data_IF_145220603202
#
_entry.id   IF_145220603202
#
_cell.length_a   1.000
_cell.length_b   1.000
_cell.length_c   1.000
_cell.angle_alpha   90.00
_cell.angle_beta   90.00
_cell.angle_gamma   90.00
#
_symmetry.space_group_name_H-M   'P 1'
#
loop_
_entity.id
_entity.type
_entity.pdbx_description
1 polymer ?
#
# COMPACT_ATOMS: atom_id res chain seq x y z
N UNK A 1 -30.22 3.40 -20.29
CA UNK A 1 -30.23 2.16 -18.94
C UNK A 1 -30.29 3.07 -17.71
N UNK A 2 -30.60 2.17 -16.65
CA UNK A 2 -30.72 2.99 -15.55
C UNK A 2 -29.26 2.25 -14.31
N UNK A 3 -28.88 2.61 -13.92
CA UNK A 3 -27.96 1.96 -12.63
C UNK A 3 -28.33 1.79 -11.56
N UNK A 4 -27.75 1.25 -10.69
CA UNK A 4 -28.20 0.34 -9.57
C UNK A 4 -27.80 1.32 -8.65
N UNK A 5 -27.50 2.47 -8.57
CA UNK A 5 -26.63 3.24 -7.89
C UNK A 5 -27.02 3.28 -5.91
N UNK A 6 -28.66 3.65 -6.44
CA UNK A 6 -29.30 3.71 -5.46
C UNK A 6 -29.17 2.06 -4.26
N UNK A 7 -29.36 1.07 -4.71
CA UNK A 7 -29.41 -0.37 -4.29
C UNK A 7 -27.81 -0.87 -3.66
N UNK A 8 -27.10 0.27 -3.92
CA UNK A 8 -25.46 0.11 -3.63
C UNK A 8 -24.83 0.26 -2.28
N UNK A 9 -24.19 -0.21 -1.85
CA UNK A 9 -23.78 0.23 -0.23
C UNK A 9 -22.43 0.03 -0.13
N UNK A 10 -21.54 1.05 0.33
CA UNK A 10 -20.25 0.72 0.74
C UNK A 10 -19.63 0.51 2.10
N UNK A 11 -19.41 -0.61 2.14
CA UNK A 11 -18.85 -1.22 3.70
C UNK A 11 -17.49 -1.85 3.64
N UNK A 12 -17.02 -2.30 5.21
CA UNK A 12 -15.59 -3.17 5.03
C UNK A 12 -15.96 -4.38 4.30
N UNK A 13 -14.78 -4.39 3.43
CA UNK A 13 -14.52 -5.71 2.27
C UNK A 13 -14.82 -7.01 3.02
N UNK A 14 -14.89 -8.12 2.03
CA UNK A 14 -15.01 -9.42 2.27
C UNK A 14 -13.37 -9.94 2.11
N UNK A 15 -12.66 -9.36 1.84
CA UNK A 15 -11.50 -9.47 1.43
C UNK A 15 -10.25 -8.47 2.67
N UNK A 16 -9.57 -9.16 2.63
CA UNK A 16 -8.42 -8.99 4.32
C UNK A 16 -7.68 -8.16 3.45
N UNK A 17 -7.45 -6.88 4.10
CA UNK A 17 -6.56 -5.55 4.26
C UNK A 17 -6.94 -5.06 2.35
N UNK A 18 -8.38 -5.09 2.25
CA UNK A 18 -8.22 -4.23 1.16
C UNK A 18 -9.02 -3.09 1.33
N UNK A 19 -9.59 -2.95 2.52
CA UNK A 19 -10.61 -1.53 2.85
C UNK A 19 -11.71 -1.87 2.91
N UNK A 20 -12.41 -0.42 2.16
CA UNK A 20 -13.92 -0.94 1.55
C UNK A 20 -14.34 -1.70 0.49
N UNK A 21 -15.47 -1.65 0.69
CA UNK A 21 -16.25 -2.55 -0.54
C UNK A 21 -17.67 -2.20 -1.30
N UNK A 22 -17.89 -2.04 -2.42
CA UNK A 22 -19.11 -2.19 -2.80
C UNK A 22 -20.03 -3.39 -2.86
N UNK A 23 -21.00 -3.31 -1.99
CA UNK A 23 -22.12 -4.45 -1.96
C UNK A 23 -23.18 -4.02 -2.63
N UNK A 24 -24.70 -4.96 -2.59
CA UNK A 24 -25.76 -4.85 -3.41
C UNK A 24 -26.69 -4.56 -2.39
N UNK A 25 -27.81 -4.66 -2.31
CA UNK A 25 -29.24 -4.77 -1.35
C UNK A 25 -29.46 -5.39 -1.88
N UNK A 26 -29.95 -5.69 -3.30
CA UNK A 26 -30.71 -6.56 -3.63
C UNK A 26 -30.49 -7.47 -4.95
N UNK A 27 -30.90 -8.76 -5.43
CA UNK A 27 -30.07 -9.09 -6.39
C UNK A 27 -29.86 -8.69 -7.68
N UNK A 28 -28.52 -8.82 -8.37
CA UNK A 28 -28.34 -8.40 -9.48
C UNK A 28 -28.29 -9.45 -10.44
N UNK A 29 -29.10 -9.47 -11.37
CA UNK A 29 -28.53 -10.48 -12.78
C UNK A 29 -27.79 -10.25 -13.42
N UNK A 30 -27.00 -11.34 -13.86
CA UNK A 30 -25.96 -11.68 -14.86
C UNK A 30 -26.22 -10.67 -16.00
N UNK A 31 -24.99 -9.95 -16.39
CA UNK A 31 -25.37 -8.98 -17.45
C UNK A 31 -26.28 -7.56 -16.78
N UNK A 32 -26.39 -7.02 -16.17
CA UNK A 32 -26.97 -6.01 -15.57
C UNK A 32 -25.65 -4.83 -15.04
N UNK A 33 -25.88 -4.00 -16.05
CA UNK A 33 -24.73 -2.38 -15.74
C UNK A 33 -25.13 -1.80 -14.83
N UNK A 34 -23.94 -2.58 -13.75
CA UNK A 34 -24.18 -2.01 -11.89
C UNK A 34 -24.23 -0.31 -11.37
N UNK A 35 -23.06 0.06 -12.25
CA UNK A 35 -22.62 1.58 -12.03
C UNK A 35 -21.49 1.59 -13.13
N UNK A 36 -21.74 3.52 -13.02
CA UNK A 36 -20.23 3.74 -13.76
C UNK A 36 -19.48 3.85 -12.70
N UNK A 37 -18.34 3.97 -13.77
CA UNK A 37 -16.50 4.32 -12.93
C UNK A 37 -16.60 5.77 -13.60
N UNK A 38 -16.74 6.41 -12.25
CA UNK A 38 -16.82 7.96 -12.58
C UNK A 38 -15.54 8.66 -11.67
N UNK A 39 -14.69 9.58 -12.41
CA UNK A 39 -14.12 10.15 -12.04
C UNK A 39 -13.43 11.79 -12.52
N UNK A 40 -12.28 12.50 -11.96
CA UNK A 40 -12.38 13.33 -13.22
C UNK A 40 -11.20 13.03 -13.97
N UNK A 41 -11.50 13.21 -15.28
CA UNK A 41 -11.43 13.08 -16.83
C UNK A 41 -10.12 13.92 -16.89
N UNK A 42 -9.27 12.92 -17.69
CA UNK A 42 -7.49 13.80 -18.02
C UNK A 42 -7.11 13.22 -18.85
N UNK A 43 -6.08 12.94 -19.30
CA UNK A 43 -5.25 12.51 -20.08
C UNK A 43 -4.37 11.71 -19.28
N UNK A 44 -3.14 10.72 -19.55
CA UNK A 44 -2.57 9.91 -19.16
C UNK A 44 -1.32 10.89 -18.84
N UNK A 45 -0.80 11.81 -19.38
CA UNK A 45 0.15 12.77 -18.90
C UNK A 45 0.04 13.64 -17.96
N UNK A 46 -1.20 14.23 -17.57
CA UNK A 46 -2.08 15.04 -16.58
C UNK A 46 -2.23 14.39 -15.71
N UNK A 47 -2.61 13.13 -15.57
CA UNK A 47 -3.36 12.58 -14.15
C UNK A 47 -2.11 12.53 -13.03
N UNK A 48 -3.09 12.41 -12.03
CA UNK A 48 -1.75 12.39 -10.84
C UNK A 48 -1.59 11.30 -10.50
N UNK A 49 -0.53 10.43 -10.78
CA UNK A 49 -0.31 9.05 -11.00
C UNK A 49 0.53 8.67 -9.44
N UNK A 50 0.70 10.31 -8.42
CA UNK A 50 0.83 10.06 -7.49
C UNK A 50 2.32 9.11 -6.94
N UNK A 51 3.40 9.25 -7.48
CA UNK A 51 4.34 8.56 -7.62
C UNK A 51 4.12 7.14 -8.14
N UNK A 52 2.76 6.87 -9.02
CA UNK A 52 2.56 5.42 -8.86
C UNK A 52 2.14 4.55 -7.55
N UNK A 53 1.54 5.45 -7.00
CA UNK A 53 0.68 5.19 -5.95
C UNK A 53 -0.63 4.95 -6.24
N UNK A 54 -1.59 6.42 -6.65
CA UNK A 54 -2.77 6.33 -7.63
C UNK A 54 -3.52 5.01 -7.84
N UNK A 55 -3.77 3.98 -7.31
CA UNK A 55 -4.90 2.75 -7.61
C UNK A 55 -6.09 3.11 -8.19
N UNK A 56 -6.98 4.29 -8.14
CA UNK A 56 -8.36 4.97 -8.39
C UNK A 56 -8.01 5.40 -10.17
N UNK A 57 -7.03 5.47 -10.65
CA UNK A 57 -6.77 5.79 -12.33
C UNK A 57 -7.37 4.76 -13.46
N UNK A 58 -8.52 4.73 -13.69
CA UNK A 58 -8.79 3.71 -15.19
C UNK A 58 -8.10 4.11 -16.49
N UNK A 59 -7.26 3.59 -17.35
CA UNK A 59 -6.58 4.00 -18.14
C UNK A 59 -7.54 3.45 -19.74
N UNK A 60 -8.33 4.75 -20.07
CA UNK A 60 -9.18 4.12 -21.42
C UNK A 60 -8.39 4.41 -22.58
N UNK A 61 -7.70 5.41 -22.74
CA UNK A 61 -7.15 5.84 -24.23
C UNK A 61 -5.50 6.62 -23.43
N UNK A 62 -4.66 7.35 -24.25
CA UNK A 62 -3.97 8.29 -23.83
C UNK A 62 -4.44 9.37 -23.74
N UNK A 63 -5.42 10.14 -24.45
CA UNK A 63 -6.12 11.31 -23.75
C UNK A 63 -7.71 11.38 -23.58
N UNK A 64 -7.51 9.94 -22.48
CA UNK A 64 -8.76 9.88 -21.58
C UNK A 64 -8.55 8.85 -20.46
N UNK A 65 -8.56 9.54 -19.36
CA UNK A 65 -8.66 8.26 -18.35
C UNK A 65 -9.36 9.12 -16.95
N UNK A 66 -9.64 8.38 -16.32
CA UNK A 66 -10.51 8.98 -15.24
C UNK A 66 -9.74 8.58 -13.08
N UNK A 67 -9.56 9.48 -12.88
CA UNK A 67 -9.25 9.61 -11.43
C UNK A 67 -10.15 9.72 -10.56
N UNK A 68 -10.53 8.53 -10.02
CA UNK A 68 -11.22 8.55 -9.00
C UNK A 68 -11.20 8.52 -7.93
N UNK A 69 -9.31 8.82 -7.42
CA UNK A 69 -9.11 8.98 -6.25
C UNK A 69 -9.58 10.14 -4.84
N UNK A 70 -10.56 11.33 -5.26
CA UNK A 70 -11.03 12.03 -4.65
C UNK A 70 -12.30 12.43 -4.69
N UNK A 71 -12.96 11.03 -5.43
CA UNK A 71 -14.57 11.68 -5.67
C UNK A 71 -14.92 9.97 -5.22
N UNK A 72 -15.18 10.49 -3.62
CA UNK A 72 -15.51 9.72 -2.79
C UNK A 72 -16.88 9.21 -3.04
N UNK A 73 -18.12 9.73 -3.85
CA UNK A 73 -19.27 9.65 -4.04
C UNK A 73 -19.15 8.67 -5.24
N UNK A 74 -18.06 8.72 -5.89
CA UNK A 74 -18.03 7.48 -6.91
C UNK A 74 -17.85 6.30 -6.46
N UNK A 75 -19.24 5.17 -6.72
CA UNK A 75 -19.16 4.06 -6.13
C UNK A 75 -18.56 3.05 -6.58
N UNK A 76 -17.97 3.21 -8.02
CA UNK A 76 -17.41 1.51 -8.59
C UNK A 76 -15.63 1.82 -8.38
N UNK A 77 -15.21 2.90 -7.35
CA UNK A 77 -14.11 2.96 -7.02
C UNK A 77 -14.00 2.15 -6.03
N UNK A 78 -15.14 1.65 -5.08
CA UNK A 78 -14.70 0.46 -4.19
C UNK A 78 -14.98 -0.58 -4.71
N UNK A 79 -15.22 -0.80 -5.73
CA UNK A 79 -15.12 -2.41 -5.93
C UNK A 79 -14.32 -3.10 -6.13
N UNK A 80 -13.54 -4.07 -5.50
CA UNK A 80 -12.49 -4.36 -5.15
C UNK A 80 -12.18 -5.55 -6.16
N UNK A 81 -11.29 -6.24 -6.30
CA UNK A 81 -10.73 -7.69 -7.21
C UNK A 81 -10.39 -8.58 -6.20
N UNK A 82 -11.03 -9.75 -6.36
CA UNK A 82 -10.81 -10.85 -5.42
C UNK A 82 -9.44 -11.79 -5.69
N UNK A 83 -8.85 -11.29 -6.98
CA UNK A 83 -7.58 -12.36 -7.54
C UNK A 83 -6.43 -11.58 -6.89
N UNK A 84 -6.27 -10.07 -5.76
CA UNK A 84 -5.60 -9.39 -5.82
C UNK A 84 -4.34 -10.35 -4.80
N UNK A 85 -3.56 -9.70 -3.77
CA UNK A 85 -2.89 -9.87 -3.02
C UNK A 85 -3.37 -11.07 -1.75
N UNK A 86 -4.68 -10.67 -1.47
CA UNK A 86 -5.67 -11.39 -0.08
C UNK A 86 -6.54 -12.14 -0.98
N UNK A 87 -5.87 -13.38 -1.43
CA UNK A 87 -6.79 -14.41 -2.09
C UNK A 87 -7.72 -15.22 -1.02
N UNK A 88 -9.21 -15.26 -0.55
CA UNK A 88 -9.99 -16.19 -0.14
C UNK A 88 -10.53 -16.90 -0.82
N UNK A 89 -10.52 -18.10 -0.40
CA UNK A 89 -10.86 -19.32 -0.48
C UNK A 89 -12.22 -19.44 -0.94
N UNK A 90 -13.06 -19.79 -1.82
CA UNK A 90 -14.19 -19.62 -2.54
C UNK A 90 -15.00 -18.10 -3.03
N UNK A 91 -14.06 -16.93 -3.17
CA UNK A 91 -14.50 -15.82 -3.56
C UNK A 91 -13.31 -15.26 -4.93
N UNK A 92 -14.50 -15.14 -5.61
CA UNK A 92 -14.42 -15.00 -7.24
C UNK A 92 -14.61 -13.60 -7.83
N UNK A 93 -14.33 -12.99 -8.48
CA UNK A 93 -14.91 -11.90 -9.24
C UNK A 93 -16.27 -12.43 -10.42
N UNK A 94 -17.02 -11.10 -9.41
CA UNK A 94 -18.59 -11.12 -10.15
C UNK A 94 -19.00 -10.88 -10.65
N UNK A 95 -18.01 -9.44 -11.52
CA UNK A 95 -18.16 -8.13 -12.49
C UNK A 95 -16.71 -7.98 -13.15
N UNK A 96 -17.38 -8.00 -14.64
CA UNK A 96 -16.09 -7.11 -15.24
C UNK A 96 -16.07 -5.70 -15.69
N UNK A 97 -15.54 -5.05 -16.17
CA UNK A 97 -15.48 -3.83 -16.83
C UNK A 97 -16.16 -3.88 -18.26
N UNK A 98 -16.61 -2.86 -18.58
CA UNK A 98 -17.38 -2.76 -20.13
C UNK A 98 -17.28 -1.33 -20.41
N UNK A 99 -16.44 -0.40 -21.40
CA UNK A 99 -15.88 -0.18 -21.95
C UNK A 99 -17.13 0.63 -22.88
N UNK A 100 -17.72 2.12 -23.17
CA UNK A 100 -18.96 2.42 -24.13
C UNK A 100 -18.26 4.07 -24.24
N UNK A 101 -17.33 3.72 -25.51
CA UNK A 101 -16.90 5.31 -25.67
C UNK A 101 -16.04 5.91 -24.59
N UNK A 102 -16.40 6.96 -24.05
CA UNK A 102 -15.77 7.46 -22.88
C UNK A 102 -16.02 7.48 -21.59
N UNK A 103 -17.08 6.49 -21.54
CA UNK A 103 -17.72 5.83 -20.28
C UNK A 103 -17.10 4.08 -20.14
N UNK A 104 -17.06 4.50 -18.63
CA UNK A 104 -16.38 2.73 -18.10
C UNK A 104 -17.33 2.18 -16.90
N UNK A 105 -18.28 1.36 -17.22
CA UNK A 105 -19.36 0.31 -16.13
C UNK A 105 -18.52 -0.96 -15.94
N UNK A 106 -19.46 -1.38 -14.68
CA UNK A 106 -18.85 -2.42 -14.03
C UNK A 106 -20.29 -3.06 -14.52
N UNK A 107 -20.25 -4.55 -14.96
CA UNK A 107 -21.12 -4.83 -15.55
C UNK A 107 -21.46 -6.83 -14.66
N UNK A 108 -22.45 -7.58 -14.31
CA UNK A 108 -22.11 -8.31 -13.78
C UNK A 108 -22.20 -9.53 -14.30
N UNK A 109 -21.03 -10.36 -14.29
CA UNK A 109 -20.53 -11.57 -15.12
C UNK A 109 -21.55 -12.35 -14.89
N UNK A 110 -22.20 -12.47 -13.38
CA UNK A 110 -23.03 -13.86 -13.00
C UNK A 110 -23.99 -12.94 -12.38
N UNK A 111 -25.07 -13.80 -11.84
CA UNK A 111 -25.74 -13.44 -11.00
C UNK A 111 -25.55 -13.59 -9.70
N UNK A 112 -25.74 -11.78 -8.81
CA UNK A 112 -24.94 -11.51 -7.39
C UNK A 112 -26.30 -11.48 -6.45
N UNK A 113 -25.86 -12.43 -5.26
CA UNK A 113 -27.68 -12.35 -4.67
C UNK A 113 -27.31 -10.99 -3.82
N UNK A 114 -28.39 -10.53 -2.94
CA UNK A 114 -28.53 -9.22 -1.86
C UNK A 114 -27.36 -9.69 -1.15
N UNK A 115 -26.45 -8.62 -1.00
CA UNK A 115 -25.83 -8.98 0.04
C UNK A 115 -24.29 -9.24 -0.51
N UNK A 116 -24.62 -9.38 -1.26
CA UNK A 116 -23.23 -9.77 -2.16
C UNK A 116 -22.14 -8.42 -2.22
N UNK A 117 -20.56 -8.82 -2.25
CA UNK A 117 -19.87 -7.94 -2.59
C UNK A 117 -19.66 -7.62 -4.32
N UNK A 118 -19.50 -6.58 -4.73
CA UNK A 118 -19.17 -6.62 -6.21
C UNK A 118 -17.95 -6.53 -6.47
N UNK A 119 -17.27 -7.71 -7.21
CA UNK A 119 -15.65 -7.76 -6.94
C UNK A 119 -15.27 -8.18 -8.34
N UNK A 120 -15.14 -7.15 -9.12
CA UNK A 120 -14.82 -6.65 -10.78
C UNK A 120 -13.07 -7.28 -10.67
N UNK A 121 -12.70 -7.80 -12.12
CA UNK A 121 -11.35 -7.85 -12.20
C UNK A 121 -10.58 -6.32 -12.83
N UNK A 122 -9.53 -6.38 -12.21
CA UNK A 122 -8.56 -5.38 -12.45
C UNK A 122 -7.57 -6.40 -13.44
N UNK A 123 -7.01 -6.69 -14.03
CA UNK A 123 -6.52 -7.42 -14.73
C UNK A 123 -5.30 -7.97 -14.41
N UNK A 124 -4.40 -8.78 -14.82
CA UNK A 124 -3.27 -8.82 -14.68
C UNK A 124 -1.96 -8.23 -14.47
N UNK A 125 -2.08 -7.29 -15.05
CA UNK A 125 -1.15 -6.12 -15.39
C UNK A 125 -0.84 -5.24 -14.47
N UNK A 126 -2.04 -4.95 -13.85
CA UNK A 126 -2.31 -4.10 -12.61
C UNK A 126 -1.35 -4.77 -11.30
N UNK A 127 -2.03 -6.16 -11.25
CA UNK A 127 -1.43 -7.04 -9.96
C UNK A 127 -0.11 -7.24 -10.51
N UNK A 128 0.37 -7.66 -11.49
CA UNK A 128 1.78 -7.49 -11.65
C UNK A 128 2.57 -5.82 -11.39
N UNK A 129 1.67 -5.06 -11.51
CA UNK A 129 2.80 -3.67 -11.72
C UNK A 129 2.98 -3.24 -9.88
N UNK A 130 1.90 -3.42 -9.20
CA UNK A 130 1.34 -3.32 -7.79
C UNK A 130 2.51 -4.92 -6.87
N UNK A 131 2.39 -5.82 -7.57
CA UNK A 131 3.78 -6.95 -7.28
C UNK A 131 5.14 -6.73 -7.21
N UNK A 132 5.31 -5.53 -8.46
CA UNK A 132 6.64 -5.03 -8.71
C UNK A 132 7.09 -3.49 -7.90
N UNK A 133 6.06 -3.14 -7.75
CA UNK A 133 6.72 -1.53 -6.87
C UNK A 133 6.74 -2.34 -4.95
N UNK A 134 5.65 -2.96 -4.84
CA UNK A 134 5.84 -3.63 -3.30
C UNK A 134 7.07 -4.26 -3.60
N UNK A 135 7.88 -4.99 -4.42
CA UNK A 135 9.08 -5.28 -3.98
C UNK A 135 10.20 -4.51 -4.06
N UNK A 136 9.92 -3.76 -5.19
CA UNK A 136 11.07 -2.46 -4.96
C UNK A 136 11.35 -1.76 -3.45
N UNK A 137 9.69 -1.18 -2.83
CA UNK A 137 9.72 -0.41 -1.38
C UNK A 137 10.52 -1.65 -0.64
N UNK A 138 10.25 -3.08 -0.52
CA UNK A 138 10.49 -3.94 0.14
C UNK A 138 12.19 -3.93 0.47
N UNK A 139 12.60 -3.91 -0.60
CA UNK A 139 14.23 -3.66 -0.61
C UNK A 139 14.79 -2.90 -0.70
N UNK A 140 13.96 -1.53 -0.94
CA UNK A 140 14.38 -0.11 -0.48
C UNK A 140 14.63 -0.30 0.81
N UNK A 141 12.94 -0.49 1.85
CA UNK A 141 13.46 -0.32 3.08
C UNK A 141 14.57 -1.52 3.63
N UNK A 142 14.70 -2.50 2.92
CA UNK A 142 15.64 -3.40 3.35
C UNK A 142 17.29 -3.07 3.53
N UNK A 143 17.37 -1.92 2.51
CA UNK A 143 18.46 -1.17 2.31
C UNK A 143 18.87 0.00 3.27
N UNK A 144 17.87 0.61 3.42
CA UNK A 144 17.64 1.78 4.49
C UNK A 144 17.86 1.01 6.15
N UNK A 145 17.23 0.18 6.39
CA UNK A 145 17.84 -0.68 7.87
C UNK A 145 19.10 -1.13 7.79
N UNK A 146 20.07 -1.92 6.88
CA UNK A 146 20.99 -1.94 6.65
C UNK A 146 21.66 -0.92 6.85
N UNK A 147 22.16 -0.18 6.09
CA UNK A 147 22.73 0.73 6.19
C UNK A 147 22.58 2.13 7.92
N UNK A 148 21.19 1.58 8.36
CA UNK A 148 21.07 2.57 9.67
C UNK A 148 21.37 1.26 11.00
N UNK A 149 21.47 -0.20 10.75
CA UNK A 149 22.42 -0.65 11.34
C UNK A 149 24.04 -0.78 11.38
N UNK A 150 24.39 -0.43 10.00
CA UNK A 150 25.78 -0.34 9.78
C UNK A 150 26.32 1.26 9.88
N UNK A 151 25.39 2.11 10.29
CA UNK A 151 26.18 3.48 11.16
C UNK A 151 25.72 3.54 12.67
N UNK A 152 24.83 2.37 13.02
CA UNK A 152 24.90 2.38 14.72
C UNK A 152 26.51 1.46 14.82
N UNK A 153 26.79 0.20 14.47
CA UNK A 153 27.28 -0.23 14.83
C UNK A 153 29.13 0.48 14.66
N UNK A 154 29.00 1.39 13.91
CA UNK A 154 30.51 2.57 13.59
C UNK A 154 30.57 3.35 14.70
N UNK A 155 29.72 3.31 15.27
CA UNK A 155 29.67 4.56 16.67
C UNK A 155 29.68 3.69 18.00
N UNK A 156 30.42 3.05 18.30
CA UNK A 156 31.06 2.46 18.94
C UNK A 156 32.48 3.01 19.90
N UNK A 157 32.69 3.99 20.79
CA UNK A 157 33.73 4.68 21.11
C UNK A 157 34.70 3.49 21.76
N UNK A 158 36.03 3.54 21.36
CA UNK A 158 36.67 2.56 22.51
C UNK A 158 36.78 2.91 23.93
N UNK A 159 36.41 1.71 24.94
CA UNK A 159 36.64 1.62 26.04
C UNK A 159 37.50 2.13 26.38
N UNK A 160 38.10 2.98 26.86
CA UNK A 160 39.48 3.54 27.97
C UNK A 160 39.94 2.49 28.91
N UNK A 161 40.53 1.57 28.88
CA UNK A 161 41.11 0.73 30.03
C UNK A 161 41.40 1.91 31.13
N UNK A 162 41.31 1.40 31.87
CA UNK A 162 41.41 2.26 33.49
C UNK A 162 42.88 1.75 34.31
N UNK A 163 44.25 2.09 33.53
CA UNK A 163 45.15 1.56 34.39
C UNK A 163 45.30 1.51 36.10
N UNK A 164 45.33 0.48 36.45
CA UNK A 164 45.47 0.11 37.79
C UNK A 164 46.74 0.18 38.36
N UNK A 165 46.84 1.48 39.27
CA UNK A 165 48.07 1.83 40.19
C UNK A 165 48.42 0.83 40.64
N UNK A 166 49.44 0.23 40.75
CA UNK A 166 50.08 -0.88 41.96
C UNK A 166 50.73 0.43 42.68
N UNK A 167 50.27 0.00 44.10
CA UNK A 167 50.91 1.21 45.34
C UNK A 167 51.80 -0.42 45.64
N UNK A 168 53.26 0.08 46.04
CA UNK A 168 54.20 -1.05 46.86
C UNK A 168 54.83 0.13 47.19
N UNK A 169 54.51 -0.23 48.78
CA UNK A 169 55.81 -0.40 49.38
C UNK A 169 56.60 -0.11 49.64
N UNK A 170 58.30 0.58 50.17
CA UNK A 170 59.19 0.05 50.76
C UNK A 170 59.56 1.16 51.35
N UNK A 171 60.19 0.92 52.43
CA UNK A 171 61.04 1.63 53.36
C UNK A 171 62.51 1.39 53.05
N UNK A 172 63.12 2.94 53.45
CA UNK A 172 64.63 2.62 53.87
C UNK A 172 65.13 3.96 54.38
N UNK A 173 65.88 3.92 55.46
CA UNK A 173 65.87 4.63 56.85
C UNK A 173 67.33 5.38 56.26
N UNK A 174 67.48 6.78 56.93
CA UNK A 174 69.35 7.16 57.56
C UNK A 174 69.43 7.82 56.09
N UNK A 175 70.53 9.18 56.07
CA UNK A 175 71.40 9.90 57.12
C UNK A 175 71.49 11.23 56.84
N UNK A 176 71.44 12.18 58.43
CA UNK A 176 72.69 13.36 58.08
C UNK A 176 72.73 14.28 57.30
N UNK A 177 72.59 15.95 57.32
CA UNK A 177 73.88 16.67 57.26
C UNK A 177 73.44 18.06 57.80
N UNK A 178 74.17 18.67 58.44
CA UNK A 178 73.89 20.15 58.53
C UNK A 178 74.57 20.96 57.40
N UNK A 179 74.07 22.09 57.31
CA UNK A 179 74.38 23.43 57.13
C UNK A 179 73.73 24.07 56.87
N UNK A 180 73.69 25.57 57.82
CA UNK A 180 73.52 27.17 57.82
C UNK A 180 72.68 27.58 56.73
N UNK A 181 72.00 28.62 57.14
CA UNK A 181 72.14 30.41 57.77
C UNK A 181 70.85 30.93 58.41
#
# INVERSE_FOLDING_TARGET
MALLDKQLRVKTSTIPGAGKGLFTQKPIAKGTRIVEYKGKASTWKDVNHDEGNNGYIYYVSRNFVLDAQHDKTALARYANDARGIGRVKGITNNCTYVTEGNRVFIEAARDIPAGGEILVSYGPEYWQVIKHNMKVDADAEKERLKKAKRAKAGKTTPTKTKAKKKTTSRTTRRSTSLANA
#
